data_IF_902231308683
#
_entry.id   IF_902231308683
#
_cell.length_a   1.000
_cell.length_b   1.000
_cell.length_c   1.000
_cell.angle_alpha   90.00
_cell.angle_beta   90.00
_cell.angle_gamma   90.00
#
_symmetry.space_group_name_H-M   'P 1'
#
loop_
_entity.id
_entity.type
_entity.pdbx_description
1 polymer ?
#
# COMPACT_ATOMS: atom_id res chain seq x y z
N UNK A 1 -24.45 -17.27 -8.79
CA UNK A 1 -23.07 -17.25 -9.12
C UNK A 1 -22.71 -16.42 -10.14
N UNK A 2 -23.11 -15.78 -11.15
CA UNK A 2 -23.01 -15.08 -12.24
C UNK A 2 -22.66 -13.88 -12.43
N UNK A 3 -22.52 -13.10 -11.10
CA UNK A 3 -22.63 -11.50 -11.12
C UNK A 3 -21.65 -10.74 -11.94
N UNK A 4 -20.78 -11.39 -11.71
CA UNK A 4 -19.33 -10.42 -12.23
C UNK A 4 -18.28 -10.93 -13.37
N UNK A 5 -18.27 -9.98 -14.29
CA UNK A 5 -17.32 -10.26 -15.32
C UNK A 5 -16.23 -9.49 -15.64
N UNK A 6 -15.09 -10.08 -15.71
CA UNK A 6 -14.04 -9.14 -16.25
C UNK A 6 -13.89 -9.43 -17.82
N UNK A 7 -13.68 -8.70 -19.09
CA UNK A 7 -13.62 -9.07 -20.25
C UNK A 7 -14.36 -10.46 -20.47
N UNK A 8 -13.55 -11.27 -21.01
CA UNK A 8 -14.26 -12.88 -20.97
C UNK A 8 -14.32 -13.93 -19.90
N UNK A 9 -13.65 -13.22 -18.77
CA UNK A 9 -13.31 -13.71 -17.50
C UNK A 9 -14.33 -13.65 -16.92
N UNK A 10 -15.12 -14.96 -16.00
CA UNK A 10 -16.13 -14.80 -14.90
C UNK A 10 -14.61 -14.66 -13.33
N UNK A 11 -15.46 -13.60 -12.55
CA UNK A 11 -14.86 -13.65 -11.70
C UNK A 11 -15.68 -13.42 -10.60
N UNK A 12 -15.33 -14.15 -9.33
CA UNK A 12 -15.80 -14.14 -8.28
C UNK A 12 -16.67 -13.34 -6.97
N UNK A 13 -15.72 -12.19 -7.34
CA UNK A 13 -16.07 -10.91 -6.57
C UNK A 13 -16.43 -9.86 -7.68
N UNK A 14 -16.11 -8.51 -7.30
CA UNK A 14 -16.47 -6.82 -7.86
C UNK A 14 -14.77 -5.97 -6.82
N UNK A 15 -14.39 -6.96 -5.68
CA UNK A 15 -12.99 -6.28 -5.25
C UNK A 15 -11.96 -6.65 -5.65
N UNK A 16 -11.14 -6.33 -5.39
CA UNK A 16 -9.22 -6.08 -5.13
C UNK A 16 -8.62 -5.64 -4.24
N UNK A 17 -7.29 -5.93 -3.51
CA UNK A 17 -7.05 -5.00 -2.86
C UNK A 17 -5.82 -4.68 -3.73
N UNK A 18 -5.70 -3.41 -3.49
CA UNK A 18 -4.36 -2.58 -4.61
C UNK A 18 -3.20 -2.92 -4.51
N UNK A 19 -2.09 -3.11 -5.69
CA UNK A 19 -0.73 -2.78 -5.30
C UNK A 19 -0.32 -2.59 -4.36
N UNK A 20 0.95 -3.16 -3.40
CA UNK A 20 1.73 -3.04 -2.24
C UNK A 20 0.96 -2.89 -0.59
N UNK A 21 -0.40 -2.88 -0.72
CA UNK A 21 -0.81 -3.31 0.30
C UNK A 21 -0.82 -4.75 0.68
N UNK A 22 -1.58 -5.44 1.27
CA UNK A 22 -1.81 -7.25 2.30
C UNK A 22 -0.75 -8.21 0.85
N UNK A 23 -1.65 -7.85 -0.20
CA UNK A 23 -0.41 -8.84 -1.37
C UNK A 23 1.05 -8.72 -1.51
N UNK A 24 1.35 -8.26 -0.86
CA UNK A 24 2.82 -8.11 -0.82
C UNK A 24 4.11 -9.28 -1.00
N UNK A 25 3.40 -10.29 -0.33
CA UNK A 25 4.16 -11.99 -0.42
C UNK A 25 3.13 -12.68 -1.32
N UNK A 26 4.04 -13.72 -2.56
CA UNK A 26 3.15 -14.75 -3.35
C UNK A 26 1.83 -15.47 -2.25
N UNK A 27 2.81 -16.04 -0.99
CA UNK A 27 2.14 -17.08 -0.63
C UNK A 27 0.67 -16.45 0.23
N UNK A 28 0.66 -14.38 0.65
CA UNK A 28 -0.73 -14.28 0.99
C UNK A 28 -1.79 -14.20 0.01
N UNK A 29 -1.04 -13.67 -1.30
CA UNK A 29 -1.59 -13.56 -2.53
C UNK A 29 -2.73 -15.06 -2.66
N UNK A 30 -1.91 -16.17 -2.62
CA UNK A 30 -2.58 -17.39 -3.03
C UNK A 30 -3.82 -17.81 -1.47
N UNK A 31 -3.48 -17.24 -0.58
CA UNK A 31 -3.91 -17.41 0.76
C UNK A 31 -5.19 -16.47 0.36
N UNK A 32 -5.20 -15.49 -0.06
CA UNK A 32 -6.67 -14.52 0.00
C UNK A 32 -7.32 -15.12 -1.86
N UNK A 33 -6.72 -15.80 -2.75
CA UNK A 33 -7.36 -15.93 -3.56
C UNK A 33 -7.99 -17.39 -3.64
N UNK A 34 -8.11 -18.14 -2.38
CA UNK A 34 -8.50 -19.37 -1.93
C UNK A 34 -9.56 -19.13 -0.89
N UNK A 35 -9.32 -18.38 -0.14
CA UNK A 35 -10.41 -17.87 0.62
C UNK A 35 -11.12 -16.71 0.85
N UNK A 36 -11.13 -16.54 -0.18
CA UNK A 36 -11.76 -14.71 -0.44
C UNK A 36 -12.52 -14.56 -1.72
N UNK A 37 -13.32 -15.41 -1.39
CA UNK A 37 -14.47 -15.34 -3.15
C UNK A 37 -15.10 -13.91 -3.05
N UNK A 38 -15.42 -12.78 -2.26
CA UNK A 38 -15.56 -11.38 -3.19
C UNK A 38 -14.64 -10.82 -3.56
N UNK A 39 -13.17 -11.50 -3.20
CA UNK A 39 -12.06 -10.73 -4.01
C UNK A 39 -12.23 -11.50 -5.52
N UNK A 40 -12.71 -10.76 -6.82
CA UNK A 40 -12.38 -11.63 -7.62
C UNK A 40 -11.06 -11.19 -8.65
N UNK A 41 -10.80 -9.61 -8.21
CA UNK A 41 -9.25 -9.39 -8.88
C UNK A 41 -8.65 -9.49 -7.99
N UNK A 42 -7.44 -10.31 -8.34
CA UNK A 42 -5.92 -10.50 -7.49
C UNK A 42 -4.86 -9.08 -7.72
N UNK A 43 -4.74 -8.14 -7.33
CA UNK A 43 -3.54 -7.65 -7.90
C UNK A 43 -2.87 -7.55 -7.15
N UNK A 44 -1.45 -7.84 -7.90
CA UNK A 44 -0.18 -7.94 -7.21
C UNK A 44 0.90 -7.34 -6.21
N UNK A 45 2.17 -7.33 -5.56
CA UNK A 45 2.95 -5.95 -5.29
C UNK A 45 3.11 -5.71 -6.58
N UNK A 46 3.59 -3.94 -7.00
CA UNK A 46 4.52 -4.26 -8.03
C UNK A 46 5.51 -4.39 -8.07
N UNK A 47 6.31 -5.13 -9.24
CA UNK A 47 7.33 -5.76 -9.91
C UNK A 47 8.06 -5.04 -10.81
N UNK A 48 9.31 -4.45 -10.35
CA UNK A 48 10.41 -4.06 -11.40
C UNK A 48 11.43 -4.79 -11.94
N UNK A 49 12.02 -4.98 -13.35
CA UNK A 49 13.16 -5.47 -13.64
C UNK A 49 14.62 -6.14 -12.46
N UNK A 50 14.42 -5.23 -11.54
CA UNK A 50 16.01 -5.60 -10.73
C UNK A 50 15.21 -5.53 -8.82
N UNK A 51 15.78 -5.95 -8.11
CA UNK A 51 15.65 -5.68 -6.73
C UNK A 51 15.23 -4.88 -6.28
N UNK A 52 14.57 -4.29 -5.21
CA UNK A 52 14.99 -2.84 -4.14
C UNK A 52 13.92 -2.94 -3.69
N UNK A 53 14.99 -2.59 -2.18
CA UNK A 53 14.77 -2.65 -0.69
C UNK A 53 13.87 -1.34 -0.35
N UNK A 54 13.80 -1.17 -0.93
CA UNK A 54 13.21 0.75 -0.58
C UNK A 54 13.16 1.69 0.28
N UNK A 55 12.69 2.71 0.77
CA UNK A 55 13.06 3.59 1.60
C UNK A 55 13.33 3.10 2.98
N UNK A 56 13.93 3.55 3.95
CA UNK A 56 14.29 3.69 5.61
C UNK A 56 13.07 3.50 6.05
N UNK A 57 13.03 3.23 7.50
CA UNK A 57 11.91 3.85 8.44
C UNK A 57 12.26 5.19 9.06
N UNK A 58 11.11 5.61 9.60
CA UNK A 58 9.38 5.13 8.80
C UNK A 58 9.11 5.03 7.75
N UNK A 59 8.40 4.38 7.02
CA UNK A 59 8.09 4.62 5.69
C UNK A 59 6.46 4.67 5.59
N UNK A 60 5.90 4.53 6.97
CA UNK A 60 4.38 5.04 6.56
C UNK A 60 3.99 5.62 8.03
N UNK A 61 3.22 6.04 7.96
CA UNK A 61 2.12 7.25 9.52
C UNK A 61 1.15 7.29 9.33
N UNK A 62 0.11 7.26 10.28
CA UNK A 62 -0.95 7.48 10.01
C UNK A 62 -1.21 9.56 10.00
N UNK A 63 -2.13 9.95 8.80
CA UNK A 63 -2.51 10.94 9.03
C UNK A 63 -3.43 11.66 9.07
N UNK A 64 -4.46 11.05 9.41
CA UNK A 64 -5.76 11.52 9.93
C UNK A 64 -6.43 10.16 10.08
N UNK A 65 -7.87 9.93 10.72
CA UNK A 65 -8.09 8.91 10.92
C UNK A 65 -8.70 8.09 9.60
N UNK A 66 -8.37 7.15 9.36
CA UNK A 66 -8.59 5.95 8.29
C UNK A 66 -7.99 6.60 6.88
N UNK A 67 -6.67 7.34 7.13
CA UNK A 67 -5.76 8.17 5.97
C UNK A 67 -4.52 7.94 6.44
N UNK A 68 -3.43 7.60 5.73
CA UNK A 68 -2.27 6.62 5.82
C UNK A 68 -1.19 8.05 4.91
N UNK A 69 -0.24 8.35 5.43
CA UNK A 69 1.01 9.02 4.25
C UNK A 69 2.26 7.74 4.83
N UNK A 70 2.90 7.32 3.14
CA UNK A 70 3.58 6.44 2.78
C UNK A 70 4.36 6.64 1.96
N UNK A 71 6.03 6.24 2.22
CA UNK A 71 7.22 6.30 1.23
C UNK A 71 8.00 4.95 0.93
N UNK A 72 7.11 3.61 0.84
CA UNK A 72 8.08 2.78 0.80
C UNK A 72 8.81 2.61 -0.59
N UNK A 73 8.78 2.96 -1.83
CA UNK A 73 10.09 3.33 -2.40
C UNK A 73 10.52 2.00 -3.65
N UNK A 74 8.42 1.57 -4.04
CA UNK A 74 9.07 0.49 -4.60
C UNK A 74 9.55 -0.46 -4.40
N UNK A 75 9.33 -0.72 -2.74
CA UNK A 75 10.07 -2.41 -2.97
C UNK A 75 9.61 -3.38 -2.95
N UNK A 76 10.53 -4.39 -3.51
CA UNK A 76 9.81 -5.85 -4.67
C UNK A 76 10.90 -6.72 -4.80
N UNK A 77 11.48 -8.23 -5.02
CA UNK A 77 12.06 -8.98 -5.00
C UNK A 77 12.70 -8.79 -6.75
N UNK A 78 12.45 -8.25 -7.35
CA UNK A 78 12.93 -7.76 -8.88
C UNK A 78 11.80 -8.93 -9.45
N UNK A 79 11.87 -8.71 -11.06
CA UNK A 79 10.75 -10.09 -12.13
C UNK A 79 11.61 -11.60 -11.55
N UNK A 80 12.62 -11.98 -11.43
CA UNK A 80 13.35 -13.20 -11.56
C UNK A 80 13.24 -14.12 -10.35
N UNK A 81 13.23 -13.58 -9.49
CA UNK A 81 12.61 -13.80 -8.16
C UNK A 81 10.95 -14.36 -7.95
N UNK A 82 10.76 -13.06 -8.31
CA UNK A 82 8.72 -13.00 -8.43
C UNK A 82 8.36 -13.96 -9.68
N UNK A 83 9.01 -14.02 -10.69
CA UNK A 83 8.43 -15.30 -11.49
C UNK A 83 8.71 -16.61 -10.92
N UNK A 84 10.18 -17.08 -10.28
CA UNK A 84 10.00 -18.28 -9.59
C UNK A 84 9.12 -18.83 -8.48
N UNK A 85 8.53 -17.59 -7.91
CA UNK A 85 7.33 -17.96 -6.48
C UNK A 85 6.06 -17.77 -7.23
N UNK A 86 5.43 -16.89 -8.70
CA UNK A 86 4.33 -16.88 -8.86
C UNK A 86 4.09 -18.44 -9.63
N UNK A 87 4.62 -18.78 -10.21
CA UNK A 87 4.90 -19.85 -11.14
C UNK A 87 4.47 -21.20 -10.38
N UNK A 88 4.67 -20.94 -9.23
CA UNK A 88 4.37 -22.11 -8.09
C UNK A 88 2.98 -21.99 -7.48
N UNK A 89 2.19 -21.01 -7.94
CA UNK A 89 1.22 -21.07 -6.75
C UNK A 89 0.20 -21.29 -7.83
N UNK A 90 -1.11 -21.87 -7.44
CA UNK A 90 -2.51 -21.88 -8.15
C UNK A 90 -3.59 -20.71 -8.12
N UNK A 91 -3.70 -20.26 -9.30
CA UNK A 91 -5.22 -19.07 -9.22
C UNK A 91 -6.35 -19.68 -9.35
N UNK A 92 -7.32 -19.57 -8.34
CA UNK A 92 -8.78 -20.33 -8.76
C UNK A 92 -9.18 -19.70 -10.45
N UNK A 93 -9.87 -20.36 -10.86
CA UNK A 93 -10.59 -19.90 -12.22
C UNK A 93 -11.07 -18.95 -12.33
N UNK A 94 -11.72 -18.73 -11.04
CA UNK A 94 -12.72 -17.72 -10.80
C UNK A 94 -11.86 -16.10 -10.36
N UNK A 95 -10.75 -16.40 -10.24
CA UNK A 95 -9.66 -14.87 -9.69
C UNK A 95 -9.65 -14.45 -11.40
N UNK A 96 -9.39 -13.13 -11.69
CA UNK A 96 -8.43 -12.64 -12.67
C UNK A 96 -7.41 -11.88 -11.90
N UNK A 97 -6.26 -12.71 -12.13
CA UNK A 97 -4.53 -12.19 -11.97
C UNK A 97 -4.42 -11.01 -12.70
N UNK A 98 -4.18 -9.92 -12.15
CA UNK A 98 -3.22 -8.78 -12.63
C UNK A 98 -2.25 -8.18 -11.69
N UNK A 99 -1.35 -8.46 -12.72
CA UNK A 99 0.20 -8.37 -12.36
C UNK A 99 0.63 -6.71 -12.48
N UNK A 100 0.78 -6.47 -11.23
CA UNK A 100 1.39 -4.97 -11.24
C UNK A 100 2.59 -4.76 -11.66
N UNK A 101 3.04 -3.72 -12.64
CA UNK A 101 4.64 -3.87 -13.15
C UNK A 101 4.95 -2.63 -13.13
N UNK A 102 6.16 -2.51 -12.99
CA UNK A 102 7.04 -0.83 -13.16
C UNK A 102 8.44 -1.00 -14.05
N UNK A 103 8.35 0.05 -14.60
CA UNK A 103 9.81 0.50 -15.16
C UNK A 103 10.32 2.01 -15.14
N UNK A 104 11.21 2.30 -15.36
CA UNK A 104 11.53 4.03 -15.96
C UNK A 104 11.40 4.00 -17.86
N UNK A 105 11.41 3.12 -18.67
CA UNK A 105 11.10 3.07 -19.65
C UNK A 105 10.60 2.13 -20.24
N UNK A 106 10.08 2.22 -21.68
CA UNK A 106 9.24 1.11 -22.15
C UNK A 106 10.04 -0.14 -22.32
N UNK A 107 11.47 -0.38 -22.70
CA UNK A 107 12.34 -1.16 -22.21
C UNK A 107 11.92 -2.33 -21.18
N UNK A 108 12.40 -1.80 -19.84
CA UNK A 108 12.07 -1.93 -18.41
C UNK A 108 10.74 -2.29 -18.65
N UNK A 109 9.95 -1.75 -18.81
CA UNK A 109 8.53 -2.63 -18.72
C UNK A 109 8.18 -4.04 -19.68
N UNK A 110 8.62 -3.73 -20.52
CA UNK A 110 8.47 -4.50 -21.46
C UNK A 110 9.28 -6.15 -21.14
N UNK A 111 10.66 -6.06 -20.50
CA UNK A 111 11.23 -6.71 -20.17
C UNK A 111 10.85 -7.69 -18.90
N UNK A 112 10.03 -6.71 -17.29
CA UNK A 112 9.22 -7.41 -17.11
C UNK A 112 7.64 -8.55 -17.46
N UNK A 113 7.58 -7.54 -18.02
CA UNK A 113 6.09 -8.09 -18.94
C UNK A 113 6.17 -9.89 -19.28
N UNK A 114 7.24 -9.77 -20.42
CA UNK A 114 7.92 -10.66 -21.10
C UNK A 114 8.10 -11.44 -19.95
N UNK A 115 8.24 -11.95 -19.05
CA UNK A 115 8.80 -12.48 -17.97
C UNK A 115 7.55 -13.40 -17.22
N UNK A 116 6.53 -12.77 -16.93
CA UNK A 116 5.36 -12.83 -16.64
C UNK A 116 4.04 -12.94 -17.00
N UNK A 117 3.98 -12.93 -18.30
CA UNK A 117 3.08 -12.93 -19.26
C UNK A 117 2.45 -14.47 -19.55
N UNK A 118 3.32 -15.45 -19.09
CA UNK A 118 2.65 -17.02 -19.27
C UNK A 118 1.62 -16.81 -17.49
N UNK A 119 2.17 -16.13 -16.20
CA UNK A 119 1.72 -16.26 -15.32
C UNK A 119 0.50 -15.35 -14.90
N UNK A 120 0.03 -14.31 -16.01
CA UNK A 120 -0.88 -13.35 -15.41
C UNK A 120 -2.13 -13.85 -16.22
N UNK A 121 -3.42 -13.08 -15.76
CA UNK A 121 -4.31 -12.51 -16.78
C UNK A 121 -4.37 -11.75 -17.26
N UNK A 122 -3.42 -10.16 -16.87
CA UNK A 122 -3.06 -9.26 -17.33
C UNK A 122 -2.32 -8.17 -16.52
N UNK A 123 -2.02 -7.02 -16.93
CA UNK A 123 -0.96 -6.50 -16.11
C UNK A 123 -1.83 -4.79 -15.86
N UNK A 124 -0.82 -4.52 -14.78
CA UNK A 124 -1.19 -2.87 -13.99
C UNK A 124 -0.62 -2.57 -14.18
N UNK A 125 0.12 -1.09 -15.58
CA UNK A 125 1.39 -0.31 -15.71
C UNK A 125 1.40 0.58 -14.20
N UNK A 126 2.08 0.43 -13.37
CA UNK A 126 1.78 1.75 -12.65
C UNK A 126 3.47 2.85 -13.07
N UNK A 127 2.34 3.43 -13.25
CA UNK A 127 3.15 4.89 -13.88
C UNK A 127 2.94 6.11 -12.63
N UNK A 128 2.48 5.82 -11.66
CA UNK A 128 2.21 6.87 -10.75
C UNK A 128 2.72 6.71 -9.23
N UNK A 129 3.59 6.18 -9.17
CA UNK A 129 4.71 6.15 -7.96
C UNK A 129 5.33 7.47 -7.50
N UNK A 130 5.42 8.65 -6.84
CA UNK A 130 5.15 9.68 -6.48
C UNK A 130 7.03 9.86 -6.03
N UNK A 131 7.33 8.92 -5.43
CA UNK A 131 8.67 8.60 -4.65
C UNK A 131 9.84 7.69 -5.40
N UNK A 132 9.67 7.94 -6.62
CA UNK A 132 10.96 7.40 -7.24
C UNK A 132 11.37 7.73 -8.31
N UNK A 133 12.34 8.60 -8.08
CA UNK A 133 13.06 9.25 -9.31
C UNK A 133 13.60 8.57 -10.15
N UNK A 134 12.79 8.70 -11.80
CA UNK A 134 13.05 7.89 -13.08
C UNK A 134 11.81 7.22 -13.40
N UNK A 135 10.90 6.96 -11.93
CA UNK A 135 10.01 5.82 -12.30
C UNK A 135 8.52 6.20 -12.30
N UNK A 136 8.11 5.82 -12.30
CA UNK A 136 6.22 6.07 -11.59
C UNK A 136 5.78 7.39 -12.69
N UNK A 137 5.81 8.35 -11.54
CA UNK A 137 5.32 9.95 -11.59
C UNK A 137 6.04 10.61 -12.72
N UNK A 138 7.50 10.36 -13.03
CA UNK A 138 8.18 10.78 -13.91
C UNK A 138 7.65 10.49 -15.52
N UNK A 139 7.49 8.99 -15.20
CA UNK A 139 6.74 8.39 -16.49
C UNK A 139 5.54 8.86 -16.73
N UNK A 140 4.38 8.85 -15.87
CA UNK A 140 3.15 9.43 -16.13
C UNK A 140 3.14 10.94 -16.28
N UNK A 141 3.77 11.74 -16.50
CA UNK A 141 4.11 12.98 -16.93
C UNK A 141 4.02 12.80 -18.55
N UNK A 142 5.03 12.15 -18.92
CA UNK A 142 5.25 11.96 -20.09
C UNK A 142 4.43 11.26 -20.79
N UNK A 143 2.90 11.88 -21.82
CA UNK A 143 2.12 11.31 -22.58
C UNK A 143 2.70 10.67 -23.83
N UNK A 144 4.04 10.85 -24.65
CA UNK A 144 4.38 10.09 -25.91
C UNK A 144 4.70 8.68 -24.97
N UNK A 145 5.42 8.77 -23.62
CA UNK A 145 6.14 7.69 -22.80
C UNK A 145 5.08 6.75 -22.41
N UNK A 146 4.12 7.54 -21.63
CA UNK A 146 2.78 6.36 -21.62
C UNK A 146 2.33 5.61 -22.53
N UNK A 147 2.30 6.40 -24.13
CA UNK A 147 1.55 5.60 -25.07
C UNK A 147 2.33 4.62 -25.33
N UNK A 148 3.55 4.77 -25.82
CA UNK A 148 4.39 3.65 -25.89
C UNK A 148 4.28 2.62 -25.10
N UNK A 149 5.09 2.85 -23.96
CA UNK A 149 4.27 1.72 -22.93
C UNK A 149 3.47 0.79 -23.13
N UNK A 150 2.16 1.32 -22.99
CA UNK A 150 1.02 1.02 -23.05
C UNK A 150 0.79 0.32 -24.36
N UNK A 151 1.40 0.86 -25.42
CA UNK A 151 1.15 0.10 -26.64
C UNK A 151 2.04 -1.06 -26.46
N UNK A 152 3.40 -1.29 -26.11
CA UNK A 152 4.44 -2.08 -26.09
C UNK A 152 4.12 -3.82 -25.23
N UNK A 153 2.89 -3.46 -24.13
CA UNK A 153 2.44 -3.98 -23.29
C UNK A 153 1.37 -4.90 -24.26
N UNK A 154 0.12 -4.08 -24.87
CA UNK A 154 -0.67 -4.47 -25.25
C UNK A 154 -0.60 -5.72 -26.21
N UNK A 155 0.67 -5.33 -27.15
CA UNK A 155 1.26 -6.37 -28.35
C UNK A 155 1.32 -8.06 -27.50
N UNK A 156 1.60 -8.20 -26.45
CA UNK A 156 1.27 -9.44 -25.73
C UNK A 156 0.55 -10.33 -25.49
N UNK A 157 -0.58 -9.22 -26.18
CA UNK A 157 -1.55 -10.05 -26.21
C UNK A 157 -2.38 -10.45 -25.10
N UNK A 158 -2.05 -10.00 -23.68
CA UNK A 158 -2.94 -9.39 -22.22
C UNK A 158 -3.87 -8.32 -22.06
N UNK A 159 -4.96 -8.39 -21.32
CA UNK A 159 -5.64 -6.82 -20.92
C UNK A 159 -4.50 -6.00 -20.58
N UNK A 160 -4.38 -4.99 -20.13
CA UNK A 160 -3.67 -4.08 -19.71
C UNK A 160 -4.55 -3.06 -19.03
N UNK A 161 -4.21 -2.68 -17.72
CA UNK A 161 -4.61 -1.63 -16.73
C UNK A 161 -3.50 -0.40 -16.53
N UNK A 162 -4.02 0.45 -16.76
CA UNK A 162 -2.96 2.06 -16.32
C UNK A 162 -3.68 2.08 -15.26
N UNK A 163 -2.36 2.34 -14.40
CA UNK A 163 -2.89 2.66 -12.72
C UNK A 163 -2.54 4.69 -12.48
N UNK A 164 -3.33 5.50 -12.71
CA UNK A 164 -3.53 6.71 -12.60
C UNK A 164 -2.90 7.54 -11.18
N UNK A 165 -1.98 8.24 -11.17
CA UNK A 165 -1.49 9.36 -10.59
C UNK A 165 -2.97 10.49 -10.46
N UNK A 166 -3.41 10.50 -9.12
CA UNK A 166 -4.30 12.41 -8.96
C UNK A 166 -3.15 13.17 -9.16
N UNK A 167 -1.89 13.14 -9.06
CA UNK A 167 -1.36 14.47 -9.11
C UNK A 167 -0.87 14.82 -10.74
N UNK A 168 -1.31 14.01 -11.59
CA UNK A 168 -0.89 14.14 -13.14
C UNK A 168 -1.95 14.79 -13.69
N UNK A 169 -1.89 15.36 -14.78
CA UNK A 169 -3.24 15.70 -15.66
C UNK A 169 -4.04 14.31 -16.01
N UNK A 170 -5.53 13.85 -15.43
CA UNK A 170 -5.76 12.48 -15.12
C UNK A 170 -6.71 12.25 -16.80
N UNK A 171 -6.91 13.16 -17.65
CA UNK A 171 -7.49 13.16 -18.72
C UNK A 171 -6.51 13.09 -19.79
N UNK A 172 -5.47 13.61 -19.71
CA UNK A 172 -4.37 13.35 -20.62
C UNK A 172 -3.69 12.25 -20.68
N UNK A 173 -3.52 11.60 -19.33
CA UNK A 173 -2.78 10.50 -19.31
C UNK A 173 -3.61 9.18 -19.44
N UNK A 174 -4.67 9.33 -19.41
CA UNK A 174 -5.96 8.77 -19.74
C UNK A 174 -5.99 8.13 -21.25
N UNK A 175 -6.17 9.50 -22.07
CA UNK A 175 -6.07 9.83 -23.46
C UNK A 175 -4.62 8.81 -24.02
N UNK A 176 -3.70 9.50 -23.70
CA UNK A 176 -2.53 8.54 -23.86
C UNK A 176 -2.62 6.81 -23.67
N UNK A 177 -2.84 6.35 -22.41
CA UNK A 177 -3.15 5.08 -22.20
C UNK A 177 -4.03 4.38 -23.60
N UNK A 178 -5.46 4.79 -23.98
CA UNK A 178 -6.25 4.68 -24.85
C UNK A 178 -5.59 4.55 -25.85
N UNK A 179 -4.77 6.02 -26.89
CA UNK A 179 -3.87 6.05 -27.94
C UNK A 179 -3.01 4.33 -28.09
N UNK A 180 -2.32 3.72 -26.58
CA UNK A 180 -1.50 2.88 -26.66
C UNK A 180 -2.49 1.48 -26.64
N UNK A 181 -4.15 1.53 -26.73
CA UNK A 181 -4.72 0.40 -26.86
C UNK A 181 -5.12 -0.46 -25.55
N UNK A 182 -5.04 0.40 -24.31
CA UNK A 182 -4.81 0.22 -22.53
C UNK A 182 -6.40 -0.66 -22.79
N UNK A 183 -6.74 -1.62 -22.05
CA UNK A 183 -7.76 -2.33 -21.77
C UNK A 183 -8.97 -2.07 -20.99
N UNK A 184 -8.29 -1.08 -19.74
CA UNK A 184 -8.99 -0.45 -18.56
C UNK A 184 -8.15 0.31 -17.52
N UNK A 185 -8.46 0.95 -16.53
CA UNK A 185 -8.22 1.94 -16.13
C UNK A 185 -8.30 1.94 -14.10
N UNK A 186 -6.73 1.91 -13.58
CA UNK A 186 -7.08 1.82 -11.58
C UNK A 186 -6.77 3.23 -11.92
N UNK A 187 -8.05 3.87 -10.71
CA UNK A 187 -7.75 5.40 -10.79
C UNK A 187 -8.53 4.96 -9.17
N UNK A 188 -7.47 5.75 -7.85
CA UNK A 188 -6.52 6.31 -8.30
C UNK A 188 -4.84 6.07 -7.30
N UNK A 189 -4.22 6.14 -7.15
CA UNK A 189 -3.03 5.80 -6.57
C UNK A 189 -2.60 7.20 -5.31
N UNK A 190 -1.73 7.01 -4.93
CA UNK A 190 -1.61 8.03 -3.63
C UNK A 190 -1.55 9.46 -3.88
N UNK A 191 -2.34 10.80 -3.21
CA UNK A 191 -2.23 11.96 -2.95
C UNK A 191 -0.61 12.45 -3.22
N UNK A 192 0.33 12.99 -3.39
CA UNK A 192 1.66 13.31 -3.08
C UNK A 192 3.03 14.29 -4.13
N UNK A 193 3.67 13.92 -3.63
CA UNK A 193 4.53 13.82 -2.80
C UNK A 193 4.21 15.58 -1.74
N UNK A 194 3.29 14.70 -0.38
CA UNK A 194 3.55 15.61 0.73
C UNK A 194 4.17 15.71 2.02
N UNK A 195 4.45 16.85 2.33
CA UNK A 195 5.30 16.50 3.46
C UNK A 195 4.46 16.52 5.08
N UNK A 196 4.69 15.45 5.58
CA UNK A 196 3.96 15.03 7.13
C UNK A 196 4.94 15.66 8.17
N UNK A 197 4.53 15.98 9.32
CA UNK A 197 5.46 16.36 10.37
C UNK A 197 4.82 16.40 11.69
N UNK A 198 5.78 16.01 12.45
CA UNK A 198 4.82 15.45 13.65
C UNK A 198 5.75 16.47 14.84
N UNK A 199 4.99 16.76 16.11
CA UNK A 199 5.31 18.11 16.47
C UNK A 199 6.11 17.26 17.83
N UNK A 200 7.59 17.12 17.50
CA UNK A 200 8.39 16.59 19.00
C UNK A 200 9.02 17.59 20.33
N UNK A 201 9.77 17.41 20.74
CA UNK A 201 10.25 18.71 21.09
C UNK A 201 11.19 19.22 20.84
N UNK A 202 11.49 20.37 20.77
CA UNK A 202 12.38 21.16 19.53
C UNK A 202 12.03 21.86 18.48
N UNK A 203 10.57 21.31 18.22
CA UNK A 203 9.87 21.75 17.20
C UNK A 203 8.86 20.55 16.09
N UNK A 204 8.89 21.04 15.03
CA UNK A 204 8.52 20.40 13.53
C UNK A 204 9.06 19.42 12.52
N UNK A 205 9.36 18.32 13.34
CA UNK A 205 9.89 17.05 12.63
C UNK A 205 9.13 16.19 11.43
N UNK A 206 9.78 15.94 10.29
CA UNK A 206 9.16 15.19 8.88
C UNK A 206 9.15 13.55 10.00
N UNK A 207 8.06 12.99 9.67
CA UNK A 207 7.92 11.67 10.27
C UNK A 207 8.25 10.28 9.41
N UNK A 208 8.66 10.56 7.74
CA UNK A 208 9.16 9.78 7.01
C UNK A 208 10.31 10.07 6.68
N UNK A 209 11.24 8.90 6.87
CA UNK A 209 12.68 8.79 6.63
C UNK A 209 12.67 9.69 4.90
N UNK A 210 12.22 9.15 4.24
CA UNK A 210 12.32 10.02 2.88
C UNK A 210 11.68 11.63 2.99
N UNK A 211 11.22 12.28 4.36
CA UNK A 211 10.67 13.69 4.22
C UNK A 211 9.11 13.40 3.40
N UNK A 212 9.30 13.39 2.14
CA UNK A 212 8.00 13.18 1.24
C UNK A 212 7.07 12.26 1.90
N UNK A 213 6.06 11.81 1.40
CA UNK A 213 5.13 10.47 0.95
C UNK A 213 3.83 11.24 0.48
N UNK A 214 3.26 9.56 0.33
CA UNK A 214 2.04 9.89 -0.20
C UNK A 214 0.82 9.61 0.23
N UNK A 215 -0.13 10.28 0.12
CA UNK A 215 -1.54 10.19 0.84
C UNK A 215 -2.31 9.02 0.47
N UNK A 216 -3.12 8.41 1.29
CA UNK A 216 -3.73 7.54 1.28
C UNK A 216 -5.13 7.04 1.84
N UNK A 217 -6.12 6.44 1.50
CA UNK A 217 -7.53 6.48 2.77
C UNK A 217 -8.20 7.46 2.16
N UNK A 218 -8.78 7.75 3.58
CA UNK A 218 -10.28 8.12 3.69
C UNK A 218 -9.95 10.16 3.09
N UNK A 219 -8.86 10.52 3.16
CA UNK A 219 -8.52 12.04 2.64
C UNK A 219 -8.11 12.38 1.49
N UNK A 220 -8.16 11.36 0.63
CA UNK A 220 -8.42 11.11 -0.70
C UNK A 220 -9.90 10.94 -1.73
N UNK A 221 -10.60 10.73 -1.05
CA UNK A 221 -11.97 9.72 -1.13
C UNK A 221 -12.66 10.86 -2.61
N UNK A 222 -12.63 12.24 -1.58
CA UNK A 222 -13.04 13.13 -3.10
C UNK A 222 -12.24 13.37 -4.30
N UNK A 223 -11.06 13.25 -3.96
CA UNK A 223 -10.19 13.50 -4.98
C UNK A 223 -10.01 12.02 -6.10
N UNK A 224 -10.35 10.54 -5.27
CA UNK A 224 -10.48 9.56 -6.57
C UNK A 224 -11.95 9.95 -7.28
N UNK A 225 -13.33 10.07 -6.53
CA UNK A 225 -14.60 10.39 -6.96
C UNK A 225 -14.10 10.87 -7.96
N UNK A 226 -13.43 12.33 -8.17
CA UNK A 226 -13.70 13.49 -8.98
C UNK A 226 -12.74 12.45 -10.08
N UNK A 227 -11.72 12.04 -10.22
CA UNK A 227 -10.78 11.10 -11.02
C UNK A 227 -11.82 10.31 -11.84
N UNK A 228 -12.37 9.61 -11.24
CA UNK A 228 -13.07 8.28 -11.39
C UNK A 228 -14.29 9.07 -12.38
N UNK A 229 -15.06 10.13 -12.14
CA UNK A 229 -15.64 10.84 -13.12
C UNK A 229 -15.27 11.55 -14.15
N UNK A 230 -14.09 11.83 -14.45
CA UNK A 230 -13.64 12.68 -15.42
C UNK A 230 -12.73 11.66 -16.26
N UNK A 231 -12.51 10.24 -15.82
CA UNK A 231 -12.21 9.30 -16.88
C UNK A 231 -13.29 8.84 -17.30
N UNK A 232 -14.73 8.85 -17.00
CA UNK A 232 -15.52 7.97 -17.45
C UNK A 232 -16.07 9.08 -18.47
N UNK A 233 -15.70 10.49 -18.32
CA UNK A 233 -16.45 11.21 -19.27
C UNK A 233 -15.66 11.04 -20.82
N UNK A 234 -14.17 10.12 -20.76
CA UNK A 234 -13.88 9.81 -21.81
C UNK A 234 -13.73 8.40 -22.34
N UNK A 235 -14.13 7.88 -21.51
CA UNK A 235 -14.39 6.30 -21.53
C UNK A 235 -15.24 5.38 -21.13
N UNK A 236 -15.82 4.37 -21.78
CA UNK A 236 -16.31 3.06 -20.94
C UNK A 236 -15.67 2.08 -20.74
N UNK A 237 -14.08 2.24 -20.88
CA UNK A 237 -13.28 1.19 -20.39
C UNK A 237 -13.62 0.37 -19.06
N UNK A 238 -13.30 -0.50 -18.52
CA UNK A 238 -13.54 -0.70 -17.27
C UNK A 238 -12.66 -0.04 -16.38
N UNK A 239 -12.96 0.39 -15.38
CA UNK A 239 -12.37 1.25 -14.06
C UNK A 239 -12.40 0.50 -12.77
N UNK A 240 -11.31 0.23 -11.82
CA UNK A 240 -10.71 -0.15 -10.80
C UNK A 240 -11.03 1.11 -10.41
N UNK A 241 -11.81 1.18 -9.28
CA UNK A 241 -11.86 2.78 -8.52
C UNK A 241 -11.18 2.26 -6.94
N UNK A 242 -9.68 3.28 -6.93
CA UNK A 242 -9.17 3.09 -5.51
C UNK A 242 -9.42 4.44 -4.44
N UNK A 243 -8.87 4.70 -3.88
CA UNK A 243 -9.25 5.83 -2.76
C UNK A 243 -10.34 5.84 -1.66
N UNK A 244 -10.08 5.71 -0.66
CA UNK A 244 -11.01 5.88 0.74
C UNK A 244 -11.94 5.00 0.55
N UNK A 245 -12.07 4.24 0.02
CA UNK A 245 -13.41 3.07 0.15
C UNK A 245 -13.33 1.75 1.45
N UNK A 246 -13.94 2.00 1.93
CA UNK A 246 -14.35 1.55 3.76
C UNK A 246 -15.49 1.08 3.94
N UNK A 247 -16.47 1.59 3.19
CA UNK A 247 -17.98 1.36 3.67
C UNK A 247 -18.97 1.08 2.38
N UNK A 248 -20.06 0.23 2.62
CA UNK A 248 -21.03 0.33 1.40
C UNK A 248 -21.18 1.76 0.63
N UNK A 249 -21.73 2.49 1.30
CA UNK A 249 -21.35 4.29 0.95
C UNK A 249 -20.60 4.57 0.04
N UNK A 250 -18.93 4.83 0.56
CA UNK A 250 -18.23 4.71 -0.34
C UNK A 250 -17.75 4.04 -2.16
N UNK A 251 -18.37 2.81 -2.18
CA UNK A 251 -18.55 1.97 -2.99
C UNK A 251 -19.78 2.00 -4.10
N UNK A 252 -20.87 2.41 -3.63
CA UNK A 252 -22.21 3.11 -4.12
C UNK A 252 -21.62 4.57 -4.69
N UNK A 253 -21.23 5.23 -3.97
CA UNK A 253 -20.30 6.94 -4.49
C UNK A 253 -19.89 6.29 -6.04
N UNK A 254 -18.63 5.52 -5.57
CA UNK A 254 -17.86 4.87 -6.92
C UNK A 254 -18.06 4.65 -8.10
N UNK A 255 -19.42 3.63 -7.43
CA UNK A 255 -20.38 3.27 -9.07
C UNK A 255 -21.11 4.54 -9.46
N UNK A 256 -21.36 5.17 -8.73
CA UNK A 256 -22.24 6.19 -9.56
C UNK A 256 -21.60 7.42 -10.18
N UNK A 257 -20.06 7.53 -9.58
CA UNK A 257 -18.83 7.96 -11.04
C UNK A 257 -18.95 7.43 -11.63
N UNK A 258 -18.97 6.14 -11.88
CA UNK A 258 -18.68 5.08 -12.81
C UNK A 258 -17.91 3.87 -12.67
N UNK A 259 -17.46 3.65 -11.82
CA UNK A 259 -16.38 2.62 -11.65
C UNK A 259 -17.17 1.47 -11.26
N UNK A 260 -16.28 0.16 -11.90
CA UNK A 260 -16.93 -0.94 -12.27
C UNK A 260 -16.59 -1.87 -11.55
N UNK A 261 -15.34 -1.48 -10.90
CA UNK A 261 -14.68 -2.67 -9.73
C UNK A 261 -13.98 -1.65 -8.58
N UNK A 262 -13.69 -2.33 -7.26
CA UNK A 262 -13.47 -1.31 -6.02
C UNK A 262 -11.94 -2.07 -5.42
N UNK A 263 -10.83 -1.33 -5.15
CA UNK A 263 -9.79 -1.66 -4.76
C UNK A 263 -9.62 -0.98 -3.55
N UNK A 264 -9.89 -2.03 -2.21
CA UNK A 264 -9.89 -1.69 -1.07
C UNK A 264 -8.51 -1.87 -0.33
N UNK A 265 -7.92 -0.59 0.46
CA UNK A 265 -6.52 -1.18 1.05
C UNK A 265 -6.40 -0.05 2.03
N UNK A 266 -6.47 1.22 2.34
CA UNK A 266 -6.21 1.70 3.98
C UNK A 266 -7.31 1.07 4.74
N UNK A 267 -8.53 0.77 4.31
CA UNK A 267 -9.58 0.06 5.00
C UNK A 267 -8.71 -0.97 5.71
N UNK A 268 -8.24 -2.04 5.20
CA UNK A 268 -7.43 -3.18 6.17
C UNK A 268 -6.18 -3.21 6.64
N UNK A 269 -5.95 -1.55 6.98
CA UNK A 269 -4.78 -1.40 7.87
C UNK A 269 -4.75 -2.17 9.47
N UNK A 270 -4.03 -3.18 9.95
CA UNK A 270 -4.01 -3.59 11.26
C UNK A 270 -4.93 -4.81 11.45
N UNK A 271 -5.77 -5.30 10.07
CA UNK A 271 -6.43 -6.82 10.19
C UNK A 271 -5.26 -7.46 9.50
N UNK A 272 -6.23 -9.40 10.65
CA UNK A 272 -5.34 -9.64 10.02
C UNK A 272 -6.13 -11.10 9.15
N UNK A 273 -5.70 -11.65 8.12
CA UNK A 273 -6.17 -12.30 7.59
C UNK A 273 -8.15 -13.02 7.59
N UNK A 274 -8.03 -13.05 8.74
CA UNK A 274 -9.46 -13.78 9.14
C UNK A 274 -10.28 -12.54 9.26
N UNK A 275 -10.01 -11.23 9.98
CA UNK A 275 -10.97 -9.82 9.88
C UNK A 275 -10.55 -9.67 8.52
N UNK A 276 -10.07 -9.48 7.69
CA UNK A 276 -9.85 -9.13 6.29
C UNK A 276 -10.98 -10.12 5.56
N UNK A 277 -10.94 -10.80 5.54
CA UNK A 277 -12.23 -12.07 5.31
C UNK A 277 -13.89 -11.76 5.50
N UNK A 278 -13.74 -11.14 7.21
CA UNK A 278 -14.77 -11.16 7.39
C UNK A 278 -15.73 -9.69 6.81
N UNK A 279 -14.28 -8.98 6.87
CA UNK A 279 -14.62 -7.18 6.23
C UNK A 279 -15.39 -7.55 4.77
N UNK A 280 -14.86 -8.38 3.87
CA UNK A 280 -15.41 -8.68 2.59
C UNK A 280 -16.75 -9.14 2.39
N UNK A 281 -17.00 -10.54 3.50
CA UNK A 281 -18.33 -11.15 3.36
C UNK A 281 -19.11 -9.68 3.92
N UNK A 282 -18.93 -9.42 4.88
CA UNK A 282 -19.90 -8.45 5.82
C UNK A 282 -19.98 -6.93 4.13
N UNK A 283 -19.17 -6.30 3.69
CA UNK A 283 -19.56 -5.28 2.63
C UNK A 283 -20.23 -5.59 1.47
N UNK A 284 -19.83 -7.36 0.98
CA UNK A 284 -20.54 -7.55 0.21
C UNK A 284 -22.48 -7.97 0.41
N UNK A 285 -22.49 -8.68 1.61
CA UNK A 285 -23.65 -8.34 2.44
C UNK A 285 -24.49 -7.13 2.25
N UNK A 286 -23.47 -6.17 2.90
CA UNK A 286 -23.92 -5.07 2.81
C UNK A 286 -24.58 -3.98 1.84
N UNK A 287 -23.81 -4.29 0.60
CA UNK A 287 -24.13 -3.85 -0.94
C UNK A 287 -25.60 -4.95 -1.26
N UNK A 288 -25.84 -5.96 -1.11
CA UNK A 288 -27.02 -6.39 -1.47
C UNK A 288 -27.98 -6.59 -0.54
N UNK A 289 -28.12 -5.77 0.93
CA UNK A 289 -29.23 -5.63 2.00
C UNK A 289 -29.56 -4.89 2.31
N UNK A 290 -28.93 -3.47 2.21
CA UNK A 290 -28.55 -2.48 2.75
C UNK A 290 -27.91 -2.20 4.18
N UNK A 291 -27.50 -3.11 4.32
CA UNK A 291 -26.82 -3.15 6.21
C UNK A 291 -25.52 -2.36 6.10
N UNK A 292 -24.89 -1.94 7.38
CA UNK A 292 -24.03 -1.63 7.49
C UNK A 292 -22.88 -2.62 8.42
N UNK A 293 -22.65 -4.22 8.23
CA UNK A 293 -21.93 -4.73 9.42
C UNK A 293 -20.75 -4.45 9.07
N UNK A 294 -20.26 -4.00 8.18
CA UNK A 294 -18.94 -3.69 7.78
C UNK A 294 -18.30 -2.86 8.51
N UNK A 295 -19.23 -1.55 9.11
CA UNK A 295 -18.82 -0.44 10.05
C UNK A 295 -18.34 -0.80 11.32
N UNK A 296 -18.84 -2.11 12.20
CA UNK A 296 -18.29 -2.31 13.41
C UNK A 296 -16.80 -2.88 13.19
N UNK A 297 -16.34 -3.27 11.97
CA UNK A 297 -14.95 -4.23 12.22
C UNK A 297 -13.75 -2.64 12.10
N UNK A 298 -14.68 -1.55 11.50
CA UNK A 298 -13.57 -0.48 11.25
C UNK A 298 -13.74 0.37 12.59
N UNK A 299 -14.49 -0.20 13.90
CA UNK A 299 -14.35 0.62 15.32
C UNK A 299 -13.21 0.14 15.48
N UNK A 300 -12.09 -1.30 15.56
CA UNK A 300 -11.37 -1.51 16.04
C UNK A 300 -9.77 -0.90 14.96
N UNK A 301 -9.39 0.19 15.82
CA UNK A 301 -8.34 1.34 15.39
C UNK A 301 -7.04 0.63 15.35
N UNK A 302 -6.65 0.71 14.31
CA UNK A 302 -5.33 0.58 14.59
C UNK A 302 -4.49 2.45 15.09
N UNK A 303 -4.31 2.23 16.22
CA UNK A 303 -3.76 3.50 16.19
C UNK A 303 -2.24 3.05 15.97
N UNK A 304 -1.43 4.10 15.44
CA UNK A 304 -0.11 4.38 14.90
C UNK A 304 0.17 6.08 15.41
N UNK A 305 -0.37 6.84 16.36
CA UNK A 305 0.17 7.52 16.63
C UNK A 305 1.53 7.38 17.51
N UNK A 306 2.84 8.79 17.50
CA UNK A 306 3.45 8.26 18.45
C UNK A 306 2.97 9.08 20.35
N UNK A 307 3.66 8.39 21.08
CA UNK A 307 3.50 9.05 22.29
C UNK A 307 5.16 9.04 22.93
N UNK A 308 5.62 10.28 23.72
CA UNK A 308 6.32 10.79 23.68
C UNK A 308 6.75 10.16 24.92
N UNK A 309 8.01 9.62 25.24
CA UNK A 309 8.51 8.91 26.89
C UNK A 309 10.44 9.86 27.11
N UNK A 310 10.21 9.65 28.10
CA UNK A 310 11.74 10.40 28.67
C UNK A 310 12.46 9.48 29.16
N UNK A 311 13.63 9.24 28.53
CA UNK A 311 14.82 8.15 28.97
C UNK A 311 15.28 8.66 30.83
N UNK A 312 14.34 7.46 31.49
CA UNK A 312 15.04 7.52 32.72
C UNK A 312 16.25 7.03 32.93
N UNK A 313 17.01 5.92 32.18
CA UNK A 313 18.19 5.15 32.81
C UNK A 313 18.48 4.50 31.43
N UNK A 314 19.64 4.87 30.78
CA UNK A 314 20.79 3.79 29.48
C UNK A 314 22.05 3.10 30.71
N UNK A 315 21.69 2.34 30.61
CA UNK A 315 22.91 1.34 31.40
C UNK A 315 23.50 0.57 30.49
N UNK A 316 24.17 0.65 30.57
CA UNK A 316 25.44 -0.17 29.19
C UNK A 316 25.77 -2.06 30.22
N UNK A 317 25.10 -2.81 29.87
CA UNK A 317 25.26 -3.96 30.68
C UNK A 317 26.50 -4.79 29.48
N UNK A 318 27.13 -5.04 28.45
CA UNK A 318 28.05 -4.95 27.71
C UNK A 318 28.21 -3.70 26.76
N UNK A 319 29.65 -4.67 25.97
CA UNK A 319 30.27 -3.56 25.17
C UNK A 319 29.10 -3.21 24.04
N UNK A 320 28.26 -4.30 23.57
CA UNK A 320 27.22 -3.80 22.82
C UNK A 320 25.63 -4.26 23.15
N UNK A 321 25.58 -4.31 24.51
CA UNK A 321 24.16 -4.46 25.08
C UNK A 321 24.21 -3.62 26.57
N UNK A 322 22.63 -3.16 26.29
CA UNK A 322 22.20 -2.02 27.07
C UNK A 322 20.76 -1.89 27.51
N UNK A 323 20.67 -1.28 28.53
CA UNK A 323 19.20 -1.47 28.72
C UNK A 323 18.62 0.13 29.07
N UNK A 324 17.63 0.12 28.23
CA UNK A 324 16.90 1.50 28.18
C UNK A 324 15.88 1.89 28.71
N UNK A 325 15.44 2.63 29.88
CA UNK A 325 13.92 2.68 30.96
C UNK A 325 14.15 3.95 30.54
N UNK A 326 12.03 3.80 30.29
CA UNK A 326 11.86 5.08 30.25
C UNK A 326 10.77 4.95 31.05
N UNK A 327 10.02 6.32 31.77
CA UNK A 327 9.40 6.93 32.38
C UNK A 327 7.95 6.41 31.46
N UNK A 328 7.12 6.06 32.37
CA UNK A 328 5.95 5.29 31.74
C UNK A 328 5.27 3.81 32.00
N UNK A 329 4.24 3.59 31.30
CA UNK A 329 3.87 2.01 31.04
C UNK A 329 3.55 2.32 29.57
N UNK A 330 3.18 0.52 29.34
CA UNK A 330 2.48 0.21 28.21
C UNK A 330 1.85 -1.08 28.58
N UNK A 331 0.57 -1.65 27.77
CA UNK A 331 -0.13 -2.39 27.92
C UNK A 331 0.47 -3.40 27.01
N UNK A 332 0.96 -4.52 26.95
CA UNK A 332 1.64 -5.65 25.89
C UNK A 332 1.15 -6.97 26.37
N UNK A 333 0.91 -7.63 25.49
CA UNK A 333 0.44 -8.84 24.95
C UNK A 333 1.52 -9.57 24.80
N UNK A 334 1.61 -10.88 24.88
CA UNK A 334 2.84 -11.98 24.46
C UNK A 334 2.98 -11.44 22.96
N UNK A 335 3.96 -11.37 22.58
CA UNK A 335 4.68 -11.44 21.28
C UNK A 335 4.17 -10.70 20.31
N UNK A 336 3.60 -9.28 21.11
CA UNK A 336 3.79 -8.14 20.61
C UNK A 336 4.88 -7.15 20.69
N UNK A 337 4.87 -5.82 20.14
CA UNK A 337 6.66 -5.02 20.37
C UNK A 337 5.82 -3.92 19.75
N UNK A 338 6.60 -2.84 20.29
CA UNK A 338 6.79 -1.17 19.95
C UNK A 338 7.98 -1.22 18.89
N UNK A 339 7.61 -0.14 18.30
CA UNK A 339 8.56 1.01 17.12
C UNK A 339 8.78 1.90 17.44
N UNK A 340 10.04 2.21 18.09
CA UNK A 340 10.88 3.04 18.83
C UNK A 340 11.33 4.04 17.74
N UNK A 341 10.93 5.62 17.59
CA UNK A 341 11.04 6.45 16.40
C UNK A 341 12.49 7.83 17.51
N UNK A 342 13.53 7.76 16.86
CA UNK A 342 14.45 9.15 17.33
C UNK A 342 13.89 9.98 15.66
N UNK A 343 13.53 11.31 15.67
CA UNK A 343 13.25 12.29 14.96
C UNK A 343 14.44 12.07 14.03
N UNK A 344 14.85 11.89 13.09
CA UNK A 344 15.80 12.21 12.01
C UNK A 344 16.66 10.94 11.72
N UNK A 345 16.56 10.47 12.98
CA UNK A 345 17.47 8.71 12.81
C UNK A 345 17.07 7.63 12.53
N UNK A 346 15.52 7.63 12.48
CA UNK A 346 14.41 6.66 12.10
C UNK A 346 13.61 6.05 13.17
N UNK A 347 13.31 5.05 12.57
CA UNK A 347 12.65 3.84 13.70
C UNK A 347 13.01 2.43 13.42
N UNK A 348 12.50 1.79 14.58
CA UNK A 348 12.66 0.12 14.54
C UNK A 348 11.66 -0.13 15.50
N UNK A 349 11.21 -1.18 15.52
CA UNK A 349 10.56 -2.58 16.23
C UNK A 349 11.73 -3.31 17.37
N UNK A 350 10.90 -3.02 18.66
CA UNK A 350 11.59 -3.52 19.87
C UNK A 350 10.26 -4.15 20.09
N UNK A 351 10.83 -5.76 20.87
CA UNK A 351 10.35 -6.32 21.98
C UNK A 351 10.89 -5.56 23.25
N UNK A 352 9.66 -5.82 24.38
CA UNK A 352 9.37 -5.20 25.80
C UNK A 352 9.72 -6.02 26.27
N UNK A 353 11.08 -5.60 27.51
CA UNK A 353 11.34 -6.54 28.50
C UNK A 353 10.36 -6.49 29.53
N UNK A 354 10.06 -4.93 30.11
CA UNK A 354 9.20 -4.49 31.09
C UNK A 354 8.38 -3.63 30.63
N UNK A 355 7.06 -3.62 31.48
CA UNK A 355 5.65 -3.13 31.01
C UNK A 355 5.94 -2.01 31.54
N UNK A 356 6.48 -1.60 32.84
CA UNK A 356 6.44 -0.76 34.32
C UNK A 356 7.40 -0.97 35.11
N UNK A 357 8.40 0.25 34.32
CA UNK A 357 8.27 1.13 33.95
C UNK A 357 8.91 0.59 32.09
N UNK A 358 8.25 0.95 31.64
CA UNK A 358 8.66 0.63 29.94
C UNK A 358 10.23 0.32 29.55
N UNK A 359 10.59 -0.98 29.40
CA UNK A 359 12.21 -1.24 29.75
C UNK A 359 12.02 -2.00 28.77
N UNK A 360 13.50 -1.49 27.40
CA UNK A 360 14.09 -2.06 26.56
C UNK A 360 15.06 -2.91 26.25
N UNK A 361 15.85 -4.26 25.86
CA UNK A 361 16.71 -4.80 26.45
C UNK A 361 17.18 -4.36 24.44
N UNK A 362 18.57 -3.69 24.71
CA UNK A 362 18.80 -3.73 22.97
C UNK A 362 20.20 -3.93 22.72
N UNK A 363 20.51 -4.20 21.77
CA UNK A 363 22.23 -4.86 21.38
C UNK A 363 22.07 -4.21 19.89
N UNK A 364 23.16 -2.81 20.50
CA UNK A 364 23.78 -2.39 19.33
C UNK A 364 24.52 -2.88 18.06
N UNK A 365 23.61 -2.49 17.21
CA UNK A 365 23.89 -3.52 15.72
C UNK A 365 24.04 -2.43 14.48
N UNK A 366 24.03 -1.56 14.21
CA UNK A 366 23.37 -0.19 13.33
C UNK A 366 23.14 1.16 13.90
N UNK A 367 22.96 1.76 12.99
CA UNK A 367 23.29 3.14 13.65
C UNK A 367 21.66 3.66 14.30
N UNK A 368 20.75 3.30 13.84
CA UNK A 368 19.87 3.49 14.98
C UNK A 368 20.00 3.08 16.38
N UNK A 369 20.41 2.20 16.77
CA UNK A 369 20.64 1.40 17.97
C UNK A 369 21.77 2.13 18.66
N UNK A 370 23.00 2.73 17.74
CA UNK A 370 24.09 3.35 18.45
C UNK A 370 23.67 4.55 18.46
N UNK A 371 22.50 5.02 18.07
CA UNK A 371 22.15 6.58 18.64
C UNK A 371 21.42 6.50 19.79
N UNK A 372 20.60 5.30 19.92
CA UNK A 372 19.83 5.12 21.29
C UNK A 372 20.64 4.92 22.04
N UNK A 373 21.50 4.08 22.11
CA UNK A 373 22.91 4.03 23.39
C UNK A 373 23.09 4.97 23.47
N UNK A 374 22.98 6.21 22.78
CA UNK A 374 23.96 7.82 23.70
C UNK A 374 22.70 8.73 23.95
N UNK A 375 21.33 8.15 24.05
CA UNK A 375 20.33 8.78 24.70
C UNK A 375 21.29 8.97 26.21
N UNK A 376 20.33 10.36 27.39
CA UNK A 376 20.64 10.44 28.31
C UNK A 376 19.29 10.46 28.82
N UNK A 377 19.52 10.65 30.23
CA UNK A 377 18.56 10.74 31.42
C UNK A 377 17.85 11.98 30.84
N UNK A 378 16.68 12.44 31.28
CA UNK A 378 16.02 13.15 30.35
C UNK A 378 15.79 13.59 29.23
N UNK A 379 16.69 12.76 27.87
CA UNK A 379 16.07 12.88 26.76
C UNK A 379 14.94 12.27 26.22
N UNK A 380 14.34 12.20 24.91
CA UNK A 380 13.04 12.02 24.92
C UNK A 380 12.87 10.67 23.18
N UNK A 381 12.09 10.07 23.53
CA UNK A 381 12.05 8.93 22.50
C UNK A 381 10.63 8.97 22.16
N UNK A 382 10.23 8.67 20.97
CA UNK A 382 8.67 8.42 20.97
C UNK A 382 8.43 6.84 20.28
N UNK A 383 7.56 6.06 20.91
CA UNK A 383 6.79 5.02 20.69
C UNK A 383 5.30 5.01 20.18
N UNK A 384 5.20 4.04 19.46
CA UNK A 384 3.36 3.54 18.61
C UNK A 384 4.16 1.64 19.04
N UNK A 385 2.27 1.94 18.72
CA UNK A 385 2.25 0.77 19.11
C UNK A 385 1.45 0.45 20.70
N UNK A 386 1.52 -1.05 21.33
CA UNK A 386 1.75 -2.36 20.13
C UNK A 386 0.60 -2.89 19.43
#
# INVERSE_FOLDING_TARGET
MEKYKIFNKKISGPFTIPAGIVTTEVSILEKIANEIPEIGILTTKSIGPEPREGNREPIIAQYSPFSFINAVGLTNPGVEEFGKRISKIEIPPDKFLLTSIFGGNEREFREVAEKLVDFTDGFELNISCPHSKGYGQDVGQNSELVEKITKSIVSLGKPVFVKISPNLDVKETVKAAIRGGVSGITAINTKGPELYQYRVEGGWRPVLSNKLGGISGKAILELGLTSVKSIREITDLPIIACGGISTRAEVERYKEAGANFFGIGSALAGMNTEKIKQYFHNLLIDLGEGTNKTTSLLEERLDMDYQKYTVRENKSLADDLFLLRLDGEIEIGPGQFIFAWLPEKGEKPFSVLDDIPLTLLIQKRGCFTNELSKLKENDFIYIRGP
#
